data_IF_051255023105
#
_entry.id   IF_051255023105
#
_cell.length_a   1.000
_cell.length_b   1.000
_cell.length_c   1.000
_cell.angle_alpha   90.00
_cell.angle_beta   90.00
_cell.angle_gamma   90.00
#
_symmetry.space_group_name_H-M   'P 1'
#
loop_
_entity.id
_entity.type
_entity.pdbx_description
1 polymer ?
#
# COMPACT_ATOMS: atom_id res chain seq x y z
N UNK A 1 -4.51 -10.46 -7.34
CA UNK A 1 -5.80 -10.79 -7.27
C UNK A 1 -6.91 -9.81 -7.06
N UNK A 2 -6.64 -8.53 -6.56
CA UNK A 2 -7.86 -7.53 -6.85
C UNK A 2 -8.24 -6.67 -7.58
N UNK A 3 -7.43 -6.34 -8.54
CA UNK A 3 -7.60 -5.89 -10.17
C UNK A 3 -8.44 -6.77 -10.78
N UNK A 4 -8.07 -7.96 -10.64
CA UNK A 4 -9.43 -9.63 -11.24
C UNK A 4 -10.80 -9.49 -10.66
N UNK A 5 -11.15 -9.61 -9.20
CA UNK A 5 -12.38 -9.39 -9.06
C UNK A 5 -12.72 -8.03 -9.26
N UNK A 6 -11.86 -6.99 -9.29
CA UNK A 6 -12.60 -5.99 -9.65
C UNK A 6 -13.61 -5.61 -10.80
N UNK A 7 -13.15 -6.58 -11.62
CA UNK A 7 -14.29 -7.00 -12.80
C UNK A 7 -13.85 -6.52 -14.10
N UNK A 8 -12.80 -5.85 -14.01
CA UNK A 8 -11.64 -4.65 -15.21
C UNK A 8 -11.50 -5.61 -16.18
N UNK A 9 -10.98 -7.03 -16.15
CA UNK A 9 -10.69 -8.25 -16.99
C UNK A 9 -11.80 -8.79 -18.25
N UNK A 10 -12.71 -8.78 -17.20
CA UNK A 10 -14.23 -9.24 -17.84
C UNK A 10 -14.43 -9.33 -19.32
N UNK A 11 -15.02 -9.76 -20.15
CA UNK A 11 -15.80 -9.54 -21.44
C UNK A 11 -17.00 -9.24 -21.46
N UNK A 12 -18.09 -10.34 -20.58
CA UNK A 12 -19.09 -10.59 -20.53
C UNK A 12 -19.66 -9.69 -18.71
N UNK A 13 -20.70 -9.72 -18.32
CA UNK A 13 -21.66 -8.98 -17.43
C UNK A 13 -21.81 -10.27 -17.27
N UNK A 14 -22.14 -11.49 -17.50
CA UNK A 14 -22.59 -12.95 -16.79
C UNK A 14 -21.48 -13.51 -16.78
N UNK A 15 -21.69 -13.52 -14.97
CA UNK A 15 -20.50 -13.62 -13.92
C UNK A 15 -20.88 -14.85 -12.55
N UNK A 16 -20.05 -15.21 -12.52
CA UNK A 16 -20.78 -16.47 -10.86
C UNK A 16 -20.10 -14.90 -9.79
N UNK A 17 -21.15 -14.26 -8.94
CA UNK A 17 -20.17 -13.99 -7.78
C UNK A 17 -20.87 -14.78 -6.77
N UNK A 18 -19.53 -14.12 -5.72
CA UNK A 18 -19.43 -14.70 -4.41
C UNK A 18 -19.20 -13.83 -3.37
N UNK A 19 -20.00 -13.62 -2.50
CA UNK A 19 -19.33 -13.05 -1.53
C UNK A 19 -18.21 -13.45 -0.80
N UNK A 20 -17.05 -12.79 -0.43
CA UNK A 20 -15.77 -13.03 0.48
C UNK A 20 -15.41 -12.19 1.70
N UNK A 21 -15.50 -12.91 2.48
CA UNK A 21 -15.04 -12.52 4.30
C UNK A 21 -13.46 -12.85 4.41
N UNK A 22 -12.79 -11.84 5.00
CA UNK A 22 -11.62 -11.77 5.52
C UNK A 22 -11.77 -10.86 7.24
N UNK A 23 -10.34 -11.35 7.42
CA UNK A 23 -10.62 -10.94 9.20
C UNK A 23 -9.15 -10.04 8.76
N UNK A 24 -8.69 -8.96 9.38
CA UNK A 24 -7.24 -8.59 9.89
C UNK A 24 -7.38 -7.23 11.07
N UNK A 25 -6.35 -7.49 12.15
CA UNK A 25 -6.18 -6.51 12.72
C UNK A 25 -5.28 -5.88 12.60
N UNK A 26 -5.81 -4.10 12.76
CA UNK A 26 -4.77 -3.01 12.68
C UNK A 26 -4.58 -2.23 14.10
N UNK A 27 -3.45 -1.31 14.43
CA UNK A 27 -3.32 -0.03 15.33
C UNK A 27 -4.01 0.82 14.97
N UNK A 28 -4.74 0.87 13.56
CA UNK A 28 -5.76 1.94 13.41
C UNK A 28 -6.92 1.69 13.56
N UNK A 29 -7.29 2.43 14.70
CA UNK A 29 -8.53 3.02 15.31
C UNK A 29 -9.84 3.68 14.28
N UNK A 30 -10.70 3.34 13.98
CA UNK A 30 -11.46 3.76 13.09
C UNK A 30 -13.21 3.40 13.81
N UNK A 31 -14.02 4.20 13.51
CA UNK A 31 -15.54 3.82 13.45
C UNK A 31 -16.45 3.28 12.52
N UNK A 32 -16.10 3.81 11.67
CA UNK A 32 -17.37 3.69 10.16
C UNK A 32 -16.73 2.86 9.09
N UNK A 33 -17.97 1.86 8.52
CA UNK A 33 -17.26 1.16 7.12
C UNK A 33 -16.37 1.83 6.58
N UNK A 34 -15.16 1.89 5.71
CA UNK A 34 -14.30 2.25 4.83
C UNK A 34 -14.88 1.42 3.61
N UNK A 35 -15.81 1.87 2.77
CA UNK A 35 -15.94 1.29 1.10
C UNK A 35 -15.31 2.06 0.41
N UNK A 36 -14.46 0.55 -0.72
CA UNK A 36 -13.72 0.88 -1.52
C UNK A 36 -14.46 0.76 -3.10
N UNK A 37 -13.59 1.06 -4.25
CA UNK A 37 -14.61 0.22 -5.11
C UNK A 37 -13.97 -1.89 -5.28
N UNK A 38 -13.19 -2.21 -4.59
CA UNK A 38 -13.24 -3.40 -4.80
C UNK A 38 -13.37 -4.23 -3.44
N UNK A 39 -13.51 -3.70 -2.36
CA UNK A 39 -13.61 -4.18 -1.14
C UNK A 39 -14.25 -3.08 -0.19
N UNK A 40 -14.48 -3.67 1.20
CA UNK A 40 -15.07 -2.95 2.15
C UNK A 40 -14.17 -3.33 3.67
N UNK A 41 -13.64 -2.53 4.08
CA UNK A 41 -12.90 -2.11 5.35
C UNK A 41 -14.57 -1.84 6.13
N UNK A 42 -14.42 -2.97 7.06
CA UNK A 42 -15.76 -2.95 8.67
C UNK A 42 -15.26 -3.37 9.48
N UNK A 43 -14.74 -2.17 10.37
CA UNK A 43 -14.16 -2.24 11.90
C UNK A 43 -15.61 -2.86 12.72
N UNK A 44 -14.81 -4.03 13.81
CA UNK A 44 -15.72 -4.82 14.39
C UNK A 44 -15.46 -4.00 15.60
N UNK A 45 -14.77 -3.35 16.70
CA UNK A 45 -14.41 -2.88 17.89
C UNK A 45 -13.43 -1.79 17.60
N UNK A 46 -14.12 -0.67 18.39
CA UNK A 46 -13.93 0.98 18.31
C UNK A 46 -12.80 1.40 19.78
N UNK A 47 -12.36 0.47 20.17
CA UNK A 47 -12.03 1.30 21.72
C UNK A 47 -10.78 0.39 22.47
N UNK A 48 -10.18 -1.27 21.31
CA UNK A 48 -8.92 -1.49 21.45
C UNK A 48 -7.73 -0.83 20.91
N UNK A 49 -6.08 -1.10 21.65
CA UNK A 49 -5.21 -0.50 21.31
C UNK A 49 -5.28 -1.29 19.77
N UNK A 50 -5.92 -2.54 19.63
CA UNK A 50 -5.75 -3.26 18.33
C UNK A 50 -7.45 -3.37 17.95
N UNK A 51 -7.62 -2.82 16.75
CA UNK A 51 -9.10 -3.12 16.14
C UNK A 51 -8.32 -4.33 15.24
N UNK A 52 -10.08 -5.16 15.65
CA UNK A 52 -10.04 -6.07 14.10
C UNK A 52 -11.19 -5.48 13.50
N UNK A 53 -10.90 -5.86 11.94
CA UNK A 53 -11.90 -5.77 11.31
C UNK A 53 -12.31 -6.82 10.05
N UNK A 54 -13.34 -6.39 9.33
CA UNK A 54 -13.79 -7.42 8.56
C UNK A 54 -13.51 -7.14 7.36
N UNK A 55 -12.55 -7.24 6.32
CA UNK A 55 -12.82 -6.99 4.73
C UNK A 55 -13.51 -7.97 4.02
N UNK A 56 -14.96 -7.13 3.10
CA UNK A 56 -15.87 -8.10 2.48
C UNK A 56 -15.65 -7.18 1.43
N UNK A 57 -15.46 -8.49 0.45
CA UNK A 57 -15.34 -8.70 -1.08
C UNK A 57 -16.24 -9.30 -1.71
N UNK A 58 -16.15 -9.18 -2.99
CA UNK A 58 -17.31 -9.64 -4.11
C UNK A 58 -16.53 -10.16 -4.91
N UNK A 59 -16.51 -12.14 -4.96
CA UNK A 59 -15.10 -12.31 -6.25
C UNK A 59 -16.15 -12.54 -7.57
N UNK A 60 -15.58 -12.44 -8.69
CA UNK A 60 -16.49 -12.53 -9.56
C UNK A 60 -15.32 -13.59 -10.60
N UNK A 61 -16.06 -14.18 -11.38
CA UNK A 61 -15.32 -15.36 -12.62
C UNK A 61 -16.68 -15.46 -13.61
N UNK A 62 -16.16 -15.62 -14.61
CA UNK A 62 -16.93 -15.28 -15.91
C UNK A 62 -17.22 -16.87 -16.04
N UNK A 63 -18.55 -16.90 -16.39
CA UNK A 63 -19.34 -18.20 -16.85
C UNK A 63 -18.60 -18.76 -17.57
N UNK A 64 -17.97 -19.80 -17.75
CA UNK A 64 -17.16 -21.07 -18.77
C UNK A 64 -17.77 -22.41 -18.66
N UNK A 65 -17.89 -22.92 -19.14
CA UNK A 65 -19.04 -24.05 -19.51
C UNK A 65 -18.02 -25.21 -18.37
N UNK A 66 -17.03 -25.14 -18.13
CA UNK A 66 -16.12 -25.66 -17.18
C UNK A 66 -16.36 -25.77 -15.46
N UNK A 67 -15.90 -26.63 -14.97
CA UNK A 67 -15.94 -26.33 -13.19
C UNK A 67 -14.86 -25.16 -12.66
N UNK A 68 -15.58 -24.32 -12.10
CA UNK A 68 -15.29 -23.36 -11.70
C UNK A 68 -14.34 -23.51 -9.93
N UNK A 69 -13.23 -22.94 -9.58
CA UNK A 69 -12.99 -22.90 -7.91
C UNK A 69 -12.42 -22.20 -7.98
N UNK A 70 -13.00 -20.92 -6.62
CA UNK A 70 -12.82 -20.22 -5.57
C UNK A 70 -11.22 -20.31 -5.75
N UNK A 71 -10.35 -19.68 -6.06
CA UNK A 71 -9.36 -19.71 -5.30
C UNK A 71 -8.43 -17.56 -5.10
N UNK A 72 -7.67 -18.02 -4.35
CA UNK A 72 -6.67 -16.98 -3.86
C UNK A 72 -7.34 -15.93 -2.73
N UNK A 73 -8.40 -16.26 -2.18
CA UNK A 73 -8.65 -15.41 -1.08
C UNK A 73 -7.55 -14.60 -0.13
N UNK A 74 -7.15 -15.57 0.38
CA UNK A 74 -6.27 -15.29 1.27
C UNK A 74 -5.08 -14.15 0.34
N UNK A 75 -4.90 -14.09 -0.68
CA UNK A 75 -4.10 -13.00 -1.85
C UNK A 75 -4.93 -11.84 -1.51
N UNK A 76 -5.94 -11.76 -2.33
CA UNK A 76 -7.16 -10.84 -1.78
C UNK A 76 -6.95 -10.26 -0.86
N UNK A 77 -6.69 -10.81 0.65
CA UNK A 77 -6.82 -10.08 1.87
C UNK A 77 -5.18 -9.20 1.88
N UNK A 78 -4.74 -10.43 1.39
CA UNK A 78 -3.24 -10.16 1.94
C UNK A 78 -2.89 -8.72 0.81
N UNK A 79 -3.17 -8.68 -0.24
CA UNK A 79 -3.18 -7.01 -0.90
C UNK A 79 -3.95 -6.10 -0.50
N UNK A 80 -4.98 -6.30 -0.21
CA UNK A 80 -6.41 -5.38 0.18
C UNK A 80 -5.25 -4.92 2.03
N UNK A 81 -4.25 -5.73 2.87
CA UNK A 81 -3.96 -5.13 3.76
C UNK A 81 -2.54 -4.23 3.50
N UNK A 82 -2.08 -5.29 2.52
CA UNK A 82 -0.96 -3.75 2.19
C UNK A 82 -1.53 -2.48 1.36
N UNK A 83 -2.52 -2.41 0.41
CA UNK A 83 -2.95 -1.02 0.19
C UNK A 83 -3.48 -0.03 1.93
N UNK A 84 -4.26 -0.88 2.33
CA UNK A 84 -4.79 -0.21 3.68
C UNK A 84 -3.20 0.32 4.41
N UNK A 85 -2.69 -0.81 4.90
CA UNK A 85 -1.10 -0.33 5.36
C UNK A 85 -0.72 1.29 5.32
N UNK A 86 -0.23 1.03 3.67
CA UNK A 86 0.36 2.11 2.92
C UNK A 86 -0.39 3.51 3.24
N UNK A 87 -1.61 2.96 2.33
CA UNK A 87 -2.39 4.81 2.40
C UNK A 87 -2.81 5.14 4.15
N UNK A 88 -3.15 4.25 4.90
CA UNK A 88 -3.82 4.83 6.21
C UNK A 88 -2.53 4.64 7.04
N UNK A 89 -0.95 4.92 6.71
CA UNK A 89 -0.21 4.58 7.37
C UNK A 89 -0.18 4.03 8.52
N UNK A 90 -0.59 2.64 8.51
CA UNK A 90 -0.81 1.90 10.02
C UNK A 90 -0.16 0.79 9.46
N UNK A 91 -0.38 -0.33 10.65
CA UNK A 91 0.06 -1.35 10.61
C UNK A 91 -1.20 -2.35 10.51
N UNK A 92 -1.46 -3.53 9.31
CA UNK A 92 -2.29 -4.59 8.96
C UNK A 92 -1.48 -5.80 8.85
N UNK A 93 -2.61 -7.09 9.98
CA UNK A 93 -2.17 -8.31 9.47
C UNK A 93 -2.98 -9.12 9.92
N UNK A 94 -2.99 -10.27 9.37
CA UNK A 94 -3.90 -11.38 9.84
C UNK A 94 -4.12 -12.01 11.48
N UNK A 95 -2.65 -12.00 11.76
CA UNK A 95 -2.64 -12.36 13.06
C UNK A 95 -2.31 -10.94 14.27
N UNK A 96 -3.53 -10.91 15.07
CA UNK A 96 -3.77 -9.91 16.27
C UNK A 96 -2.48 -9.74 16.98
N UNK A 97 -1.61 -10.89 17.32
CA UNK A 97 -0.44 -10.72 18.35
C UNK A 97 0.67 -9.95 17.55
N UNK A 98 0.52 -10.27 15.88
CA UNK A 98 1.81 -9.48 15.53
C UNK A 98 1.64 -7.86 15.56
N UNK A 99 0.40 -7.42 15.35
CA UNK A 99 0.09 -6.20 15.38
C UNK A 99 0.51 -5.47 16.68
N UNK A 100 0.27 -6.51 17.82
CA UNK A 100 0.36 -5.95 19.04
C UNK A 100 1.82 -5.90 19.73
N UNK A 101 2.54 -7.13 19.28
CA UNK A 101 3.83 -7.33 19.09
C UNK A 101 4.80 -6.43 18.57
N UNK A 102 4.65 -5.74 17.19
CA UNK A 102 5.46 -4.67 16.57
C UNK A 102 5.12 -3.11 16.51
N UNK A 103 3.59 -3.04 17.38
CA UNK A 103 3.32 -1.91 17.31
C UNK A 103 3.34 -1.03 19.08
N UNK A 104 3.46 -2.01 20.03
CA UNK A 104 3.93 -2.07 21.55
C UNK A 104 4.84 -1.12 21.55
N UNK A 105 4.86 -0.01 22.59
CA UNK A 105 5.47 1.29 23.27
C UNK A 105 7.00 0.62 24.04
N UNK A 106 6.61 -0.69 24.75
CA UNK A 106 7.58 -1.18 25.57
C UNK A 106 7.69 -2.98 25.58
N UNK A 107 8.76 -3.13 24.63
CA UNK A 107 9.46 -3.94 25.16
C UNK A 107 9.90 -4.86 26.31
N UNK A 108 9.31 -5.68 27.55
CA UNK A 108 10.39 -5.97 28.24
C UNK A 108 11.46 -7.42 27.93
N UNK A 109 12.48 -6.75 27.19
CA UNK A 109 13.58 -7.22 26.97
C UNK A 109 15.11 -6.73 26.94
N UNK A 110 15.64 -7.24 28.32
CA UNK A 110 17.47 -6.92 28.21
C UNK A 110 18.31 -7.18 26.77
N UNK A 111 18.63 -6.31 26.55
CA UNK A 111 19.93 -5.89 25.31
C UNK A 111 19.33 -5.38 24.46
N UNK A 112 18.45 -4.46 24.78
CA UNK A 112 18.73 -3.18 23.09
C UNK A 112 18.17 -3.17 21.87
N UNK A 113 17.01 -2.89 21.47
CA UNK A 113 16.24 -2.35 20.25
C UNK A 113 15.18 -1.05 20.82
N UNK A 114 15.80 -0.04 20.88
CA UNK A 114 14.59 1.18 21.00
C UNK A 114 13.20 0.67 20.41
N UNK A 115 11.85 1.27 20.95
CA UNK A 115 10.89 0.52 20.28
C UNK A 115 10.20 0.86 19.01
N UNK A 116 10.13 0.35 18.25
CA UNK A 116 9.69 0.70 16.14
C UNK A 116 9.31 2.02 16.44
N UNK A 117 8.52 2.29 17.08
CA UNK A 117 7.06 3.44 17.36
C UNK A 117 8.43 4.76 17.47
N UNK A 118 9.42 4.63 17.92
CA UNK A 118 10.50 5.92 18.41
C UNK A 118 11.53 6.05 17.19
N UNK A 119 11.47 4.95 16.21
CA UNK A 119 11.97 4.69 14.98
C UNK A 119 11.35 5.50 13.53
N UNK A 120 10.16 4.86 13.59
CA UNK A 120 8.67 5.15 12.25
C UNK A 120 7.79 5.44 13.18
N UNK A 121 7.86 7.11 13.69
CA UNK A 121 6.52 7.56 14.79
C UNK A 121 5.22 7.39 13.34
N UNK A 122 4.25 7.51 14.24
CA UNK A 122 3.18 7.30 13.64
C UNK A 122 2.30 5.79 12.96
N UNK A 123 3.50 5.55 12.39
CA UNK A 123 2.97 4.02 11.75
C UNK A 123 2.83 2.98 12.12
N UNK A 124 3.75 2.76 13.73
CA UNK A 124 3.42 2.24 14.76
C UNK A 124 3.11 2.59 16.30
N UNK A 125 2.71 3.70 16.15
CA UNK A 125 1.71 4.24 17.08
C UNK A 125 0.49 3.49 17.77
N UNK A 126 -0.05 3.07 19.03
CA UNK A 126 -1.31 2.67 18.98
C UNK A 126 -1.61 3.33 20.40
N UNK A 127 -3.23 3.55 20.09
CA UNK A 127 -4.03 3.64 18.79
C UNK A 127 -3.36 4.89 18.01
N UNK A 128 -3.80 4.66 16.23
CA UNK A 128 -3.69 5.61 15.59
C UNK A 128 -4.99 6.04 15.20
N UNK A 129 -5.28 7.01 15.61
CA UNK A 129 -6.97 7.30 15.66
C UNK A 129 -7.24 8.04 14.31
N UNK A 130 -8.12 7.36 13.66
CA UNK A 130 -8.16 7.63 12.61
C UNK A 130 -9.07 8.64 11.77
N UNK A 131 -8.68 10.06 10.60
CA UNK A 131 -9.40 11.12 10.09
C UNK A 131 -10.34 10.64 9.28
N UNK A 132 -11.38 11.60 8.81
CA UNK A 132 -12.24 11.33 7.91
C UNK A 132 -11.50 11.52 6.41
N UNK A 133 -10.69 12.42 6.37
CA UNK A 133 -9.95 12.67 5.52
C UNK A 133 -8.83 11.31 5.06
N UNK A 134 -8.44 11.15 6.04
CA UNK A 134 -7.92 9.59 5.57
C UNK A 134 -8.48 8.74 4.91
N UNK A 135 -9.38 8.34 5.58
CA UNK A 135 -9.91 7.71 5.53
C UNK A 135 -10.15 7.34 2.90
N UNK A 136 -10.90 9.02 3.16
CA UNK A 136 -11.44 9.78 1.41
C UNK A 136 -10.02 9.38 1.19
N UNK A 137 -8.51 9.80 1.38
CA UNK A 137 -7.58 9.70 0.63
C UNK A 137 -7.50 7.71 0.81
N UNK A 138 -7.58 6.84 1.50
CA UNK A 138 -7.64 5.48 1.18
C UNK A 138 -8.27 5.36 0.04
N UNK A 139 -9.82 5.69 -0.31
CA UNK A 139 -10.86 5.38 -1.03
C UNK A 139 -10.17 5.50 -2.50
N UNK A 140 -9.85 7.20 -2.45
CA UNK A 140 -9.08 7.64 -3.53
C UNK A 140 -8.15 6.66 -4.06
N UNK A 141 -7.08 6.36 -3.41
CA UNK A 141 -5.99 5.92 -3.23
C UNK A 141 -6.18 4.36 -3.90
N UNK A 142 -6.95 3.39 -3.37
CA UNK A 142 -7.17 2.47 -3.67
C UNK A 142 -8.14 2.08 -5.59
N UNK A 143 -8.87 3.48 -5.90
CA UNK A 143 -9.50 3.66 -7.00
C UNK A 143 -8.33 3.68 -8.18
N UNK A 144 -7.43 4.95 -7.67
CA UNK A 144 -6.72 5.30 -8.58
C UNK A 144 -5.68 3.57 -8.57
N UNK A 145 -5.28 3.10 -7.75
CA UNK A 145 -4.35 1.88 -7.60
C UNK A 145 -4.71 0.66 -8.81
N UNK A 146 -6.32 0.59 -8.65
CA UNK A 146 -7.02 -0.46 -9.45
C UNK A 146 -7.12 0.03 -11.00
N UNK A 147 -7.15 0.99 -10.81
CA UNK A 147 -7.33 2.05 -12.43
C UNK A 147 -6.16 1.81 -13.15
N UNK A 148 -5.29 1.28 -12.60
CA UNK A 148 -3.56 1.44 -13.39
C UNK A 148 -3.59 0.03 -14.41
N UNK A 149 -2.58 0.34 -15.75
CA UNK A 149 -2.40 -0.98 -16.56
C UNK A 149 -1.88 -2.17 -15.90
N UNK A 150 -2.52 -2.96 -15.97
CA UNK A 150 -1.71 -4.28 -15.38
C UNK A 150 -0.40 -4.34 -15.37
N UNK A 151 0.63 -3.89 -16.12
CA UNK A 151 2.26 -3.85 -15.65
C UNK A 151 2.78 -3.06 -14.91
N UNK A 152 1.90 -1.66 -14.55
CA UNK A 152 2.39 -0.83 -13.88
C UNK A 152 1.72 -1.23 -12.44
N UNK A 153 0.27 -1.53 -12.63
CA UNK A 153 0.03 -2.29 -11.10
C UNK A 153 0.74 -3.27 -10.17
N UNK A 154 1.34 -4.37 -11.12
CA UNK A 154 1.94 -5.12 -10.62
C UNK A 154 3.75 -4.73 -10.20
N UNK A 155 4.20 -3.46 -10.58
CA UNK A 155 4.88 -2.69 -9.96
C UNK A 155 4.70 -2.23 -9.12
N UNK A 156 3.68 -0.93 -9.28
CA UNK A 156 3.55 -0.50 -7.51
C UNK A 156 2.89 -1.29 -6.66
N UNK A 157 2.49 -2.63 -6.62
CA UNK A 157 2.00 -3.34 -5.44
C UNK A 157 2.75 -3.49 -5.50
N UNK A 158 3.76 -4.65 -5.73
CA UNK A 158 5.27 -5.19 -5.32
C UNK A 158 6.23 -4.10 -4.73
N UNK A 159 6.27 -2.96 -5.27
CA UNK A 159 6.96 -1.47 -4.27
C UNK A 159 6.81 -1.17 -3.03
N UNK A 160 5.00 -1.38 -2.78
CA UNK A 160 4.06 -1.70 -1.33
C UNK A 160 4.60 -2.53 -0.72
N UNK A 161 4.86 -3.44 -1.58
CA UNK A 161 5.03 -4.99 -0.48
C UNK A 161 6.30 -4.41 0.13
N UNK A 162 7.32 -4.58 -0.64
CA UNK A 162 8.96 -4.06 0.15
C UNK A 162 8.79 -3.03 0.48
N UNK A 163 7.80 -2.21 0.80
CA UNK A 163 8.10 -0.62 1.70
C UNK A 163 7.02 -1.65 2.60
N UNK A 164 6.21 -2.26 2.90
CA UNK A 164 5.57 -2.67 4.18
C UNK A 164 6.40 -3.41 4.76
N UNK A 165 7.73 -4.51 3.90
CA UNK A 165 8.63 -5.25 4.27
C UNK A 165 9.48 -4.26 5.31
N UNK A 166 10.02 -3.21 4.35
CA UNK A 166 10.90 -2.75 4.91
C UNK A 166 10.76 -2.36 6.89
N UNK A 167 9.12 -2.10 6.75
CA UNK A 167 8.67 -1.07 8.14
C UNK A 167 8.76 -2.27 8.78
N UNK A 168 8.30 -3.38 8.72
CA UNK A 168 7.92 -4.76 9.55
C UNK A 168 9.09 -5.26 9.79
N UNK A 169 10.69 -4.87 9.60
CA UNK A 169 11.75 -5.45 9.47
C UNK A 169 12.60 -4.31 10.55
N UNK A 170 12.29 -3.23 10.77
CA UNK A 170 13.24 -2.32 11.16
C UNK A 170 13.49 -2.61 12.77
N UNK A 171 12.37 -3.57 13.24
CA UNK A 171 12.87 -4.10 15.07
C UNK A 171 13.88 -4.93 15.01
N UNK A 172 13.95 -5.93 13.61
CA UNK A 172 14.68 -7.10 13.62
C UNK A 172 16.19 -6.41 13.03
N UNK A 173 16.59 -6.04 11.81
CA UNK A 173 17.45 -5.67 11.51
C UNK A 173 17.49 -4.15 10.93
N UNK A 174 17.77 -2.93 11.29
CA UNK A 174 17.89 -1.41 10.89
C UNK A 174 18.56 -1.31 9.26
N UNK A 175 19.47 -2.19 9.83
CA UNK A 175 20.36 -1.97 8.03
C UNK A 175 19.89 -2.72 6.75
N UNK A 176 19.02 -4.01 7.08
CA UNK A 176 18.12 -4.73 6.16
C UNK A 176 16.55 -4.05 6.26
N UNK A 177 16.47 -3.38 6.93
CA UNK A 177 14.86 -2.24 6.55
C UNK A 177 15.72 -1.60 6.00
N UNK A 178 16.68 -0.32 6.37
CA UNK A 178 16.81 0.63 5.21
C UNK A 178 17.37 0.15 3.98
N UNK A 179 18.48 -1.19 3.64
CA UNK A 179 18.35 -1.67 1.92
C UNK A 179 17.35 -1.87 1.50
N UNK A 180 16.21 -2.67 1.74
CA UNK A 180 14.95 -2.64 1.25
C UNK A 180 14.53 -1.45 0.77
N UNK A 181 14.35 -0.14 1.79
CA UNK A 181 13.82 0.83 1.51
C UNK A 181 14.36 1.58 0.34
N UNK A 182 16.09 1.57 0.03
CA UNK A 182 16.42 1.45 -1.02
C UNK A 182 16.43 1.28 -2.67
N UNK A 183 16.20 -0.34 -2.23
CA UNK A 183 15.42 -0.67 -3.02
C UNK A 183 14.58 -0.55 -3.81
N UNK A 184 13.62 -0.48 -3.04
CA UNK A 184 11.89 -0.29 -3.19
C UNK A 184 11.64 1.05 -4.02
N UNK A 185 12.98 2.51 -3.82
CA UNK A 185 13.13 3.46 -4.22
C UNK A 185 13.93 3.03 -5.76
N UNK A 186 14.96 2.75 -5.93
CA UNK A 186 15.36 2.91 -7.14
C UNK A 186 14.39 1.45 -8.00
N UNK A 187 13.97 0.27 -7.53
CA UNK A 187 12.70 -0.61 -8.27
C UNK A 187 12.33 0.41 -9.26
N UNK A 188 11.79 1.85 -7.92
CA UNK A 188 10.15 2.64 -8.67
C UNK A 188 10.78 3.40 -9.48
N UNK A 189 12.17 4.32 -9.27
CA UNK A 189 12.71 5.05 -10.26
C UNK A 189 13.00 3.82 -11.68
N UNK A 190 13.49 2.97 -11.77
CA UNK A 190 13.68 2.08 -13.09
C UNK A 190 12.80 1.98 -13.46
N UNK A 191 11.60 1.54 -13.13
CA UNK A 191 10.07 0.73 -13.69
C UNK A 191 9.04 2.00 -14.17
N UNK A 192 9.73 3.15 -13.62
CA UNK A 192 8.65 4.62 -14.32
C UNK A 192 9.98 5.59 -14.87
N UNK A 193 11.12 5.27 -15.39
CA UNK A 193 11.74 6.05 -15.99
C UNK A 193 11.44 6.34 -17.65
N UNK A 194 9.95 6.62 -17.90
CA UNK A 194 9.49 7.47 -18.60
C UNK A 194 9.65 8.80 -19.04
N UNK A 195 10.23 9.41 -18.34
CA UNK A 195 10.30 10.52 -18.24
C UNK A 195 11.46 11.22 -18.86
N UNK A 196 11.09 11.83 -20.04
CA UNK A 196 12.03 12.33 -20.66
C UNK A 196 12.65 14.02 -20.19
N UNK A 197 13.81 14.57 -19.45
CA UNK A 197 13.80 15.73 -18.75
C UNK A 197 13.95 16.69 -20.23
N UNK A 198 13.06 17.46 -20.12
CA UNK A 198 13.06 18.71 -20.87
C UNK A 198 13.81 19.90 -21.04
N UNK A 199 14.28 20.90 -21.35
CA UNK A 199 15.09 21.53 -21.13
C UNK A 199 14.38 23.01 -19.54
N UNK A 200 13.13 22.50 -20.22
CA UNK A 200 12.34 23.34 -18.91
C UNK A 200 12.52 23.32 -17.41
N UNK A 201 12.56 21.66 -17.20
CA UNK A 201 12.99 20.91 -16.04
C UNK A 201 14.38 20.75 -15.37
N UNK A 202 15.06 21.95 -16.30
CA UNK A 202 16.30 21.66 -15.27
C UNK A 202 16.38 23.47 -14.62
N UNK A 203 17.04 23.70 -13.57
CA UNK A 203 17.22 24.55 -12.72
C UNK A 203 17.40 26.09 -13.40
N UNK A 204 16.53 26.80 -13.94
CA UNK A 204 17.04 28.26 -14.74
C UNK A 204 18.15 28.59 -14.49
N UNK A 205 18.51 28.83 -13.24
CA UNK A 205 19.97 29.63 -13.25
C UNK A 205 20.95 28.83 -13.94
N UNK A 206 21.12 28.01 -13.83
CA UNK A 206 22.03 26.67 -15.07
C UNK A 206 21.37 26.54 -16.51
N UNK A 207 20.23 26.76 -16.62
CA UNK A 207 19.93 26.98 -18.45
C UNK A 207 20.26 28.10 -18.67
N UNK A 208 19.57 29.78 -17.53
CA UNK A 208 20.03 30.84 -18.64
C UNK A 208 21.87 30.82 -18.54
N UNK A 209 22.41 30.82 -17.97
CA UNK A 209 23.97 30.21 -17.94
C UNK A 209 23.64 29.83 -19.36
N UNK A 210 24.11 28.52 -19.82
CA UNK A 210 23.82 27.16 -21.01
C UNK A 210 23.06 28.81 -22.08
N UNK A 211 22.46 29.03 -22.14
CA UNK A 211 21.52 29.65 -23.13
C UNK A 211 22.37 30.91 -23.45
N UNK A 212 22.94 31.71 -22.61
CA UNK A 212 23.60 32.48 -22.92
C UNK A 212 25.19 32.50 -23.43
N UNK A 213 25.50 31.26 -23.24
CA UNK A 213 26.52 30.92 -24.12
C UNK A 213 26.68 30.25 -25.34
N UNK A 214 25.32 29.43 -25.48
CA UNK A 214 25.04 28.83 -26.60
C UNK A 214 24.93 29.93 -27.46
N UNK A 215 23.66 30.99 -27.23
CA UNK A 215 23.25 32.27 -28.04
C UNK A 215 24.87 33.05 -28.77
N UNK A 216 26.13 32.63 -27.86
CA UNK A 216 27.45 33.33 -28.62
C UNK A 216 27.63 32.18 -29.81
N UNK A 217 27.62 31.12 -29.68
CA UNK A 217 28.04 29.74 -31.04
C UNK A 217 27.47 30.16 -32.12
N UNK A 218 25.59 30.40 -31.89
CA UNK A 218 24.89 30.19 -33.03
C UNK A 218 25.08 31.92 -34.07
N UNK A 219 25.94 32.21 -33.85
CA UNK A 219 26.55 33.98 -34.31
C UNK A 219 27.25 33.88 -35.59
N UNK A 220 28.22 32.73 -35.86
CA UNK A 220 29.22 32.36 -36.44
C UNK A 220 28.70 31.55 -37.77
#
# INVERSE_FOLDING_TARGET
MLQIISGKFFKTEDRHKFDGKGITYSNYSWIKPIKTCVATLEPVDYFSPVTSYVISYIYQIEKDHSGLVRVGDAEIIRQFELLASFALKAYFSENKVDVDCKCRYIRKSMGGIKSPSLLVRHFFDTPIHGKLEETEHFVNFVQKVIALPRNRYKAVLRCIYNFVNALQSVDVNLDLSYSILVYCLESLAQEFDDFKPGWTDYDPDIRDKLDSELCKIDID
#
